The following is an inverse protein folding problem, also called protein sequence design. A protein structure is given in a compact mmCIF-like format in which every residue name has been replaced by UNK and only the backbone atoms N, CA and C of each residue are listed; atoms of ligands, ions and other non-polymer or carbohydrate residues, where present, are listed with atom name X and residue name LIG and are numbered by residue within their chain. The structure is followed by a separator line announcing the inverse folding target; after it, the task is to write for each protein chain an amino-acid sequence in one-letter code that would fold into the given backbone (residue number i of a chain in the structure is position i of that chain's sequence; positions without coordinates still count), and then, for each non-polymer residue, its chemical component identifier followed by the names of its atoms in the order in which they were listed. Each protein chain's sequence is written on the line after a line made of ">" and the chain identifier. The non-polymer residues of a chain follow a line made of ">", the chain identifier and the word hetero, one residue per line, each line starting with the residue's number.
data_IF_243019099353
#
_entry.id   IF_243019099353
#
_cell.length_a   1.000
_cell.length_b   1.000
_cell.length_c   1.000
_cell.angle_alpha   90.00
_cell.angle_beta   90.00
_cell.angle_gamma   90.00
#
_symmetry.space_group_name_H-M   'P 1'
#
loop_
_entity.id
_entity.type
_entity.pdbx_description
1 polymer ?
#
# COMPACT_ATOMS: atom_id res chain seq x y z
N UNK A 1 -3.55 -18.60 22.72
CA UNK A 1 -4.09 -18.94 21.73
C UNK A 1 -3.07 -18.55 20.57
N UNK A 2 -3.03 -19.70 19.76
CA UNK A 2 -1.73 -19.16 18.64
C UNK A 2 -2.61 -18.96 17.57
N UNK A 3 -2.43 -17.32 17.10
CA UNK A 3 -3.72 -17.10 15.89
C UNK A 3 -2.20 -17.98 14.98
N UNK A 4 -2.57 -18.27 14.00
CA UNK A 4 -2.19 -19.15 12.78
C UNK A 4 -1.76 -18.04 11.77
N UNK A 5 -0.76 -17.77 11.33
CA UNK A 5 0.04 -17.17 10.73
C UNK A 5 -0.45 -17.03 9.26
N UNK A 6 -1.43 -15.79 9.12
CA UNK A 6 -1.70 -16.21 7.15
C UNK A 6 -0.37 -15.93 6.65
N UNK A 7 -0.26 -16.98 5.78
CA UNK A 7 0.60 -17.09 4.60
C UNK A 7 0.38 -15.88 3.41
N UNK A 8 1.45 -15.03 3.47
CA UNK A 8 1.75 -13.88 2.68
C UNK A 8 1.00 -14.42 0.91
N UNK A 9 0.28 -13.69 0.70
CA UNK A 9 -0.21 -14.19 -0.76
C UNK A 9 0.57 -13.80 -1.80
N UNK A 10 1.55 -14.54 -2.89
CA UNK A 10 2.10 -13.96 -3.27
C UNK A 10 1.54 -14.11 -5.01
N UNK A 11 0.04 -14.59 -5.01
CA UNK A 11 -0.42 -15.15 -6.52
C UNK A 11 -0.92 -13.73 -7.28
N UNK A 12 -0.54 -13.52 -8.32
CA UNK A 12 -1.34 -12.51 -9.21
C UNK A 12 -3.37 -13.10 -9.18
N UNK A 13 -4.05 -11.87 -8.94
CA UNK A 13 -5.31 -12.34 -8.50
C UNK A 13 -6.19 -12.81 -9.39
N UNK A 14 -7.06 -13.21 -9.88
CA UNK A 14 -8.29 -13.37 -10.80
C UNK A 14 -9.08 -12.57 -11.02
N UNK A 15 -9.49 -11.65 -10.32
CA UNK A 15 -9.93 -10.41 -10.56
C UNK A 15 -9.31 -9.40 -9.89
N UNK A 16 -9.87 -8.14 -11.29
CA UNK A 16 -9.09 -6.55 -10.49
C UNK A 16 -9.74 -6.78 -9.16
N UNK A 17 -9.15 -5.63 -8.56
CA UNK A 17 -9.42 -4.98 -7.32
C UNK A 17 -10.57 -3.97 -7.25
N UNK A 18 -11.26 -3.66 -6.43
CA UNK A 18 -12.32 -2.68 -6.51
C UNK A 18 -11.66 -1.36 -5.98
N UNK A 19 -10.69 -1.36 -4.97
CA UNK A 19 -10.14 -0.32 -4.20
C UNK A 19 -8.79 -0.50 -4.41
N UNK A 20 -7.58 -0.02 -4.72
CA UNK A 20 -6.08 0.17 -4.65
C UNK A 20 -5.76 1.44 -3.59
N UNK A 21 -4.35 0.59 -3.09
CA UNK A 21 -3.69 1.80 -1.96
C UNK A 21 -2.92 2.68 -3.16
N UNK A 22 -2.77 3.94 -3.14
CA UNK A 22 -1.73 4.83 -3.26
C UNK A 22 -0.78 5.41 -2.77
N UNK A 23 0.23 5.72 -2.67
CA UNK A 23 0.96 6.44 -2.14
C UNK A 23 1.09 7.63 -2.53
N UNK A 24 0.79 8.77 -1.66
CA UNK A 24 1.42 10.30 -1.97
C UNK A 24 3.11 10.82 -2.06
N UNK A 25 3.07 12.06 -1.93
CA UNK A 25 4.70 12.90 -2.16
C UNK A 25 4.58 12.88 -0.65
N UNK A 26 3.70 12.75 0.05
CA UNK A 26 4.31 12.64 1.60
C UNK A 26 4.90 11.73 2.27
N UNK A 27 4.87 10.77 1.22
CA UNK A 27 5.45 9.34 2.16
C UNK A 27 7.45 9.38 1.97
N UNK A 28 7.98 9.63 2.86
CA UNK A 28 8.74 9.76 3.44
C UNK A 28 10.28 8.38 3.91
N UNK A 29 9.39 7.04 3.10
CA UNK A 29 9.62 5.82 3.07
C UNK A 29 10.37 5.38 4.80
N UNK A 30 9.38 5.98 6.11
CA UNK A 30 9.53 5.86 7.20
C UNK A 30 10.93 5.84 7.43
N UNK A 31 11.94 6.84 6.44
CA UNK A 31 13.97 6.68 7.09
C UNK A 31 14.06 5.15 6.67
N UNK A 32 13.56 4.23 5.59
CA UNK A 32 14.26 3.00 5.17
C UNK A 32 13.67 1.79 6.18
N UNK A 33 12.66 2.46 6.97
CA UNK A 33 12.34 1.02 7.67
C UNK A 33 10.61 1.08 7.19
N UNK A 34 10.17 0.91 6.10
CA UNK A 34 8.44 1.14 6.05
C UNK A 34 7.91 0.25 6.85
N UNK A 35 6.77 0.35 7.72
CA UNK A 35 5.88 0.00 8.36
C UNK A 35 4.82 -1.13 7.71
N UNK A 36 4.12 0.11 6.55
CA UNK A 36 3.61 -0.40 5.52
C UNK A 36 3.77 -1.74 4.55
N UNK A 37 5.29 -2.24 4.74
CA UNK A 37 5.38 -3.42 3.95
C UNK A 37 5.40 -4.71 5.05
N UNK A 38 5.72 -4.66 6.64
CA UNK A 38 5.43 -5.01 7.26
C UNK A 38 4.39 -5.97 7.61
N UNK A 39 3.05 -4.54 7.85
CA UNK A 39 1.77 -4.73 8.39
C UNK A 39 1.50 -5.24 7.10
N UNK A 40 1.67 -5.16 5.65
CA UNK A 40 0.53 -5.53 4.69
C UNK A 40 0.88 -7.25 4.91
N UNK A 41 -0.25 -8.04 4.26
CA UNK A 41 -0.58 -8.93 4.68
C UNK A 41 -0.34 -9.88 3.08
N UNK A 42 0.07 -9.21 2.11
CA UNK A 42 0.39 -9.18 0.66
C UNK A 42 2.62 -9.18 0.60
N UNK A 43 2.59 -9.84 0.18
CA UNK A 43 4.64 -9.76 0.41
C UNK A 43 4.32 -9.61 -1.55
N UNK A 44 5.31 -8.56 -1.52
CA UNK A 44 5.48 -7.61 -2.37
C UNK A 44 4.80 -6.99 -3.06
N UNK A 45 3.68 -6.51 -2.39
CA UNK A 45 2.08 -5.71 -2.33
C UNK A 45 2.93 -4.10 -2.53
N UNK A 46 4.45 -4.03 -1.57
CA UNK A 46 4.70 -2.83 -1.94
C UNK A 46 6.60 -3.08 -1.79
N UNK A 47 7.01 -1.69 -2.61
CA UNK A 47 8.16 -2.02 -2.69
C UNK A 47 8.71 -0.38 -2.87
N UNK A 48 10.30 -0.24 -2.09
CA UNK A 48 10.46 1.32 -2.09
C UNK A 48 11.62 1.65 -3.60
N UNK A 49 11.27 2.88 -3.66
CA UNK A 49 11.21 3.49 -5.35
C UNK A 49 12.23 4.68 -4.53
N UNK A 50 13.46 5.17 -4.96
CA UNK A 50 14.11 6.55 -5.24
C UNK A 50 12.84 7.84 -5.20
N UNK A 51 12.86 8.86 -4.42
CA UNK A 51 12.17 9.78 -4.42
C UNK A 51 13.13 10.63 -5.28
N UNK A 52 12.14 11.12 -6.69
CA UNK A 52 13.08 11.93 -7.44
C UNK A 52 12.83 13.44 -6.90
N UNK A 53 12.10 14.01 -5.97
CA UNK A 53 11.60 15.23 -5.30
C UNK A 53 12.24 15.37 -3.87
N UNK A 54 12.94 14.22 -3.21
CA UNK A 54 13.63 14.42 -1.83
C UNK A 54 15.01 12.98 -1.83
N UNK A 55 16.03 12.69 -2.83
CA UNK A 55 16.97 11.88 -2.77
C UNK A 55 17.54 11.08 -1.85
N UNK A 56 17.54 12.31 -0.51
CA UNK A 56 17.64 11.47 0.44
C UNK A 56 16.41 10.74 1.40
N UNK A 57 15.28 10.59 0.60
CA UNK A 57 14.44 9.79 1.13
C UNK A 57 13.64 9.03 0.33
N UNK A 58 13.51 7.54 0.35
CA UNK A 58 13.01 6.32 -0.74
C UNK A 58 12.09 6.83 0.07
N UNK A 59 10.98 6.70 -1.23
CA UNK A 59 9.37 6.44 -1.33
C UNK A 59 8.78 4.99 -1.36
N UNK A 60 7.54 4.61 -0.50
CA UNK A 60 7.03 3.39 -0.61
C UNK A 60 6.31 3.74 -2.44
N UNK A 61 6.02 2.76 -3.09
CA UNK A 61 5.28 2.64 -4.00
C UNK A 61 4.26 1.04 -4.07
N UNK A 62 3.19 1.25 -4.40
CA UNK A 62 2.42 -0.03 -4.03
C UNK A 62 2.06 -0.73 -5.33
N UNK A 63 2.34 -2.02 -5.13
CA UNK A 63 2.24 -2.77 -6.32
C UNK A 63 0.41 -2.98 -7.04
N UNK A 64 0.11 -2.28 -8.02
CA UNK A 64 -1.54 -2.39 -8.38
C UNK A 64 -1.87 -3.55 -8.40
N UNK A 65 -0.94 -4.84 -9.24
CA UNK A 65 -1.59 -6.23 -9.41
C UNK A 65 -2.01 -7.02 -8.09
N UNK A 66 -1.07 -6.80 -6.94
CA UNK A 66 -0.83 -7.21 -5.60
C UNK A 66 -2.08 -6.78 -4.81
N UNK A 67 -2.24 -5.56 -4.85
CA UNK A 67 -2.87 -4.66 -3.56
C UNK A 67 -4.27 -5.47 -3.37
N UNK A 68 -4.70 -6.26 -2.14
CA UNK A 68 -5.97 -6.91 -2.12
C UNK A 68 -6.98 -5.42 -1.45
N UNK A 69 -6.60 -4.13 -1.72
CA UNK A 69 -7.20 -3.56 -0.88
C UNK A 69 -7.62 -3.21 0.59
N UNK A 70 -6.83 -4.15 1.30
CA UNK A 70 -7.03 -4.57 3.06
C UNK A 70 -7.43 -3.52 3.97
N UNK A 71 -7.36 -2.32 3.45
CA UNK A 71 -6.52 -1.06 4.65
C UNK A 71 -6.04 -1.13 6.14
N UNK A 72 -5.10 -2.17 5.76
CA UNK A 72 -3.91 -1.77 6.86
C UNK A 72 -3.32 -1.44 7.31
N UNK A 73 -2.50 -0.56 5.64
CA UNK A 73 -1.31 0.27 5.76
C UNK A 73 -1.91 1.06 6.03
N UNK A 74 -2.98 1.81 6.21
CA UNK A 74 -3.70 3.31 6.34
C UNK A 74 -3.46 3.33 7.60
N UNK A 75 -2.82 4.60 8.10
CA UNK A 75 -3.47 5.09 9.19
C UNK A 75 -4.67 5.07 9.93
N UNK A 76 -5.63 5.80 9.21
CA UNK A 76 -7.40 5.66 9.31
C UNK A 76 -7.93 4.01 9.81
N UNK A 77 -8.66 3.90 10.71
CA UNK A 77 -9.07 1.97 10.72
C UNK A 77 -10.67 2.77 10.29
N UNK A 78 -11.34 1.68 10.37
CA UNK A 78 -12.67 2.32 10.16
C UNK A 78 -13.29 2.41 11.55
N UNK A 79 -13.74 3.80 11.91
CA UNK A 79 -14.38 4.72 12.81
C UNK A 79 -12.99 5.58 12.88
N UNK A 80 -12.06 6.01 12.33
CA UNK A 80 -11.25 7.09 12.73
C UNK A 80 -10.14 6.80 13.82
N UNK A 81 -10.33 5.30 14.36
CA UNK A 81 -9.27 4.76 14.81
C UNK A 81 -7.69 5.00 14.80
N UNK A 82 -7.19 5.62 15.15
CA UNK A 82 -5.58 5.72 14.81
C UNK A 82 -4.86 3.87 15.00
N UNK A 83 -4.26 3.57 13.86
CA UNK A 83 -3.72 1.96 13.64
C UNK A 83 -2.27 2.81 13.78
N UNK A 84 -1.57 1.57 13.75
CA UNK A 84 -0.01 1.38 13.61
C UNK A 84 0.12 1.27 11.79
N UNK A 85 -0.29 2.12 11.40
CA UNK A 85 -0.29 2.58 9.64
C UNK A 85 1.10 3.45 9.05
N UNK A 86 0.48 4.14 8.15
CA UNK A 86 1.52 4.96 7.58
C UNK A 86 1.27 6.48 8.55
N UNK A 87 2.32 6.69 9.26
CA UNK A 87 2.10 7.82 10.81
C UNK A 87 2.05 9.12 9.71
N UNK A 88 2.41 9.63 8.28
CA UNK A 88 2.06 10.95 7.51
C UNK A 88 1.04 11.18 7.07
N UNK A 89 -0.08 9.56 7.53
CA UNK A 89 -1.23 9.80 6.17
C UNK A 89 -0.87 9.81 4.67
N UNK A 90 0.22 9.28 4.09
CA UNK A 90 0.33 9.36 2.97
C UNK A 90 0.07 8.12 2.20
N UNK A 91 -0.72 7.49 2.41
CA UNK A 91 -1.96 6.53 1.84
C UNK A 91 -3.13 6.71 1.41
N UNK A 92 -3.67 6.95 0.40
CA UNK A 92 -4.72 7.12 0.17
C UNK A 92 -5.52 5.59 -0.94
N UNK A 93 -6.45 5.74 -0.35
CA UNK A 93 -7.12 4.41 -1.06
C UNK A 93 -8.11 5.20 -1.85
N UNK A 94 -7.82 4.89 -3.26
CA UNK A 94 -8.71 4.85 -4.22
C UNK A 94 -9.40 3.90 -4.91
N UNK A 95 -10.52 4.03 -5.39
CA UNK A 95 -11.18 2.81 -6.07
C UNK A 95 -10.40 2.78 -7.94
N UNK A 96 -10.46 1.50 -8.04
CA UNK A 96 -9.95 0.63 -9.52
C UNK A 96 -10.14 2.18 -10.56
N UNK A 97 -11.24 2.57 -10.68
CA UNK A 97 -12.08 3.35 -11.56
C UNK A 97 -10.75 4.70 -12.11
N UNK A 98 -10.31 5.33 -10.94
CA UNK A 98 -9.98 6.73 -10.39
C UNK A 98 -8.42 6.17 -10.71
N UNK A 99 -7.80 4.82 -9.92
CA UNK A 99 -6.43 4.82 -10.26
C UNK A 99 -6.24 4.37 -11.84
N UNK A 100 -7.34 3.79 -12.54
CA UNK A 100 -7.21 3.24 -14.31
C UNK A 100 -7.31 4.86 -15.06
N UNK A 101 -7.83 5.57 -13.98
CA UNK A 101 -7.99 7.05 -14.74
C UNK A 101 -6.52 8.12 -14.64
N UNK A 102 -5.91 7.94 -13.62
CA UNK A 102 -5.06 8.79 -13.42
C UNK A 102 -3.62 7.95 -14.07
N UNK A 103 -3.53 6.74 -13.46
CA UNK A 103 -2.45 5.69 -14.04
C UNK A 103 -2.28 5.07 -14.93
N UNK A 104 -3.24 4.87 -15.56
CA UNK A 104 -3.85 3.89 -17.33
C UNK A 104 -3.68 2.75 -16.43
N UNK A 105 -4.79 2.06 -17.61
CA UNK A 105 -5.01 0.20 -17.36
C UNK A 105 -4.13 -0.73 -16.89
N UNK A 106 -4.41 -1.32 -15.53
CA UNK A 106 -3.72 -2.64 -15.64
C UNK A 106 -3.86 -3.10 -16.43
N UNK A 107 -2.77 -3.88 -16.83
CA UNK A 107 -2.69 -5.21 -17.76
C UNK A 107 -3.22 -6.26 -16.93
N UNK A 108 -3.72 -6.97 -17.06
CA UNK A 108 -5.22 -8.26 -15.65
C UNK A 108 -5.02 -8.99 -16.86
#
# INVERSE_FOLDING_TARGET
>A
MAVKEKAKKTAQRKRKPNILAFINDACTGCGGSPVCMTECPVDGCMYEVVNETAPAFNRVCVAPLLCIGCKKCTSKGPLDTYLEGCPWDAIDMLPLEDYEQRFGVLPY
#
